data_IF_188460743670
#
_entry.id   IF_188460743670
#
_cell.length_a   1.000
_cell.length_b   1.000
_cell.length_c   1.000
_cell.angle_alpha   90.00
_cell.angle_beta   90.00
_cell.angle_gamma   90.00
#
_symmetry.space_group_name_H-M   'P 1'
#
loop_
_entity.id
_entity.type
_entity.pdbx_description
1 polymer ?
#
# COMPACT_ATOMS: atom_id res chain seq x y z
N UNK A 1 10.82 -17.70 14.85
CA UNK A 1 12.87 -18.62 15.41
C UNK A 1 12.68 -18.76 16.58
N UNK A 2 12.15 -18.00 17.75
CA UNK A 2 12.55 -18.62 19.01
C UNK A 2 11.31 -19.48 19.28
N UNK A 3 10.47 -19.75 18.89
CA UNK A 3 9.30 -20.98 19.58
C UNK A 3 10.15 -22.23 18.80
N UNK A 4 10.55 -22.24 17.54
CA UNK A 4 11.37 -23.45 16.58
C UNK A 4 12.29 -24.24 17.69
N UNK A 5 13.11 -23.38 18.61
CA UNK A 5 14.61 -23.50 19.28
C UNK A 5 14.13 -24.37 20.53
N UNK A 6 12.94 -24.03 20.95
CA UNK A 6 12.45 -24.37 22.35
C UNK A 6 11.74 -25.53 22.07
N UNK A 7 11.08 -26.00 20.78
CA UNK A 7 10.87 -26.85 20.65
C UNK A 7 11.81 -28.37 20.15
N UNK A 8 12.54 -27.63 19.71
CA UNK A 8 14.20 -28.47 19.40
C UNK A 8 14.66 -28.52 21.04
N UNK A 9 14.53 -27.94 21.62
CA UNK A 9 15.47 -28.39 23.29
C UNK A 9 14.28 -29.27 23.79
N UNK A 10 13.08 -29.22 23.82
CA UNK A 10 12.23 -30.38 24.29
C UNK A 10 12.19 -31.82 23.46
N UNK A 11 12.26 -31.61 22.09
CA UNK A 11 12.68 -33.09 21.50
C UNK A 11 14.11 -33.48 21.92
N UNK A 12 15.19 -33.06 22.37
CA UNK A 12 16.28 -33.37 23.03
C UNK A 12 16.47 -33.87 24.59
N UNK A 13 15.29 -33.40 25.20
CA UNK A 13 14.76 -33.86 26.23
C UNK A 13 14.25 -34.89 26.54
N UNK A 14 13.64 -35.13 25.79
CA UNK A 14 12.20 -36.35 25.90
C UNK A 14 13.64 -37.80 25.36
N UNK A 15 14.62 -37.50 23.73
CA UNK A 15 15.62 -38.66 23.53
C UNK A 15 16.04 -39.00 24.77
N UNK A 16 16.89 -38.10 25.62
CA UNK A 16 17.77 -38.42 26.56
C UNK A 16 17.04 -39.75 27.92
N UNK A 17 15.60 -39.06 28.19
CA UNK A 17 14.80 -39.62 28.74
C UNK A 17 14.58 -40.64 28.89
N UNK A 18 14.15 -41.44 27.23
CA UNK A 18 13.63 -42.67 26.50
C UNK A 18 15.27 -43.45 26.76
N UNK A 19 16.51 -42.85 26.23
CA UNK A 19 17.54 -43.75 26.24
C UNK A 19 18.09 -44.29 27.98
N UNK A 20 17.47 -43.32 28.57
CA UNK A 20 17.39 -43.99 30.19
C UNK A 20 16.78 -45.09 30.68
N UNK A 21 15.66 -45.00 30.25
CA UNK A 21 14.45 -46.04 30.50
C UNK A 21 15.21 -47.08 29.84
N UNK A 22 15.25 -47.42 28.47
CA UNK A 22 15.72 -48.72 28.01
C UNK A 22 17.39 -49.11 28.90
N UNK A 23 18.27 -48.25 28.92
CA UNK A 23 19.28 -49.03 29.58
C UNK A 23 19.22 -49.89 30.86
N UNK A 24 18.20 -49.33 31.52
CA UNK A 24 17.62 -49.58 32.69
C UNK A 24 16.69 -51.20 32.49
N UNK A 25 16.34 -51.08 31.68
CA UNK A 25 15.45 -52.48 30.88
C UNK A 25 16.37 -53.74 30.54
N UNK A 26 17.50 -53.12 29.75
CA UNK A 26 18.48 -54.53 29.07
C UNK A 26 18.81 -55.15 30.15
N UNK A 27 18.76 -55.59 31.39
CA UNK A 27 19.77 -56.84 32.30
C UNK A 27 19.20 -57.28 32.69
N UNK A 28 17.64 -57.25 32.31
CA UNK A 28 16.86 -58.15 33.12
C UNK A 28 16.66 -59.32 31.83
N UNK A 29 16.61 -59.20 30.66
CA UNK A 29 16.56 -60.31 29.59
C UNK A 29 17.63 -61.10 29.82
N UNK A 30 18.67 -60.98 29.89
CA UNK A 30 19.87 -61.93 30.22
C UNK A 30 19.78 -63.08 30.90
N UNK A 31 19.41 -62.58 32.02
CA UNK A 31 18.87 -63.60 33.07
C UNK A 31 17.88 -64.75 33.12
N UNK A 32 16.97 -64.66 31.84
CA UNK A 32 15.81 -65.45 32.16
C UNK A 32 16.02 -66.70 30.48
N UNK A 33 17.25 -66.38 29.79
CA UNK A 33 17.91 -67.69 29.06
C UNK A 33 18.85 -68.53 29.52
N UNK A 34 19.61 -68.67 30.77
CA UNK A 34 20.17 -69.35 30.86
C UNK A 34 19.61 -70.39 32.16
N UNK A 35 18.84 -70.65 31.84
CA UNK A 35 17.50 -71.13 32.86
C UNK A 35 17.18 -72.18 32.09
N UNK A 36 16.96 -72.97 30.66
CA UNK A 36 15.98 -73.48 30.32
C UNK A 36 16.77 -74.83 28.96
N UNK A 37 18.11 -74.82 29.71
CA UNK A 37 19.27 -75.82 28.89
C UNK A 37 19.29 -77.05 29.90
N UNK A 38 18.90 -77.59 30.97
CA UNK A 38 19.08 -78.62 31.91
C UNK A 38 18.09 -79.20 32.19
N UNK A 39 17.12 -79.68 31.63
CA UNK A 39 15.67 -80.40 31.86
C UNK A 39 15.47 -81.57 30.39
N UNK A 40 16.02 -81.75 29.51
CA UNK A 40 15.42 -82.82 28.61
C UNK A 40 16.63 -84.11 28.88
N UNK A 41 16.26 -84.92 30.03
CA UNK A 41 16.30 -85.82 30.02
C UNK A 41 15.13 -86.58 30.01
N UNK A 42 14.12 -86.91 29.26
CA UNK A 42 12.86 -87.71 29.38
C UNK A 42 13.42 -89.32 29.31
N UNK A 43 12.96 -89.64 30.90
CA UNK A 43 13.46 -91.34 30.81
C UNK A 43 12.32 -91.37 29.85
N UNK A 44 12.27 -92.65 28.58
CA UNK A 44 11.48 -93.39 28.24
C UNK A 44 10.58 -93.91 28.54
N UNK A 45 9.29 -94.09 28.78
CA UNK A 45 8.69 -95.12 29.94
C UNK A 45 8.77 -96.31 28.59
N UNK A 46 8.79 -98.16 29.59
CA UNK A 46 8.58 -99.49 28.81
C UNK A 46 7.53 -99.30 28.05
N UNK A 47 6.39 -98.25 28.66
CA UNK A 47 5.07 -98.34 27.46
C UNK A 47 5.04 -98.11 26.00
N UNK A 48 5.82 -96.91 26.11
CA UNK A 48 6.17 -96.20 24.90
C UNK A 48 6.86 -97.20 24.07
N UNK A 49 7.51 -98.11 24.52
CA UNK A 49 8.72 -98.95 23.71
C UNK A 49 8.10 -100.31 23.18
N UNK A 50 6.71 -100.23 23.43
CA UNK A 50 5.65 -101.08 22.46
C UNK A 50 5.19 -100.49 21.52
N UNK A 51 4.89 -99.00 21.53
CA UNK A 51 4.20 -98.43 20.06
C UNK A 51 5.51 -98.71 19.20
N UNK A 52 6.30 -98.04 19.25
CA UNK A 52 7.37 -98.22 18.28
C UNK A 52 7.64 -99.38 17.50
N UNK A 53 7.15 -100.16 18.14
CA UNK A 53 7.42 -101.74 17.46
C UNK A 53 6.27 -102.14 16.45
N UNK A 54 5.25 -101.31 16.20
CA UNK A 54 3.95 -101.92 15.90
C UNK A 54 3.81 -100.62 14.51
N UNK A 55 4.61 -99.58 14.23
CA UNK A 55 4.57 -98.64 13.73
C UNK A 55 6.06 -98.71 12.16
N UNK A 56 5.54 -98.68 10.87
CA UNK A 56 6.08 -98.63 10.16
C UNK A 56 7.14 -97.63 10.35
N UNK A 57 8.16 -97.23 10.04
CA UNK A 57 9.84 -96.74 10.96
C UNK A 57 8.94 -95.15 9.50
N UNK A 58 8.92 -95.75 8.51
CA UNK A 58 8.25 -94.51 7.68
C UNK A 58 7.53 -93.41 8.12
N UNK A 59 6.47 -94.34 8.49
CA UNK A 59 5.20 -93.26 8.74
C UNK A 59 5.45 -92.74 9.60
N UNK A 60 6.33 -92.59 10.71
CA UNK A 60 6.86 -91.94 12.04
C UNK A 60 7.73 -90.49 11.21
N UNK A 61 8.63 -91.29 10.07
CA UNK A 61 9.52 -90.04 9.59
C UNK A 61 8.65 -89.51 8.69
N UNK A 62 7.96 -89.80 8.34
CA UNK A 62 7.67 -88.95 7.09
C UNK A 62 6.21 -87.88 7.89
N UNK A 63 5.59 -88.71 9.06
CA UNK A 63 5.02 -87.90 10.16
C UNK A 63 5.27 -86.56 10.51
N UNK A 64 6.71 -87.00 11.02
CA UNK A 64 7.67 -85.40 11.58
C UNK A 64 8.22 -84.74 10.58
N UNK A 65 8.32 -85.08 9.21
CA UNK A 65 8.91 -84.48 7.97
C UNK A 65 7.98 -83.51 7.39
N UNK A 66 6.51 -83.97 7.46
CA UNK A 66 5.23 -83.45 7.23
C UNK A 66 4.67 -82.15 8.50
N UNK A 67 4.75 -82.92 9.26
CA UNK A 67 4.85 -81.61 10.36
C UNK A 67 5.63 -80.72 10.42
N UNK A 68 7.26 -80.68 10.27
CA UNK A 68 7.96 -79.94 10.44
C UNK A 68 7.62 -78.58 8.73
N UNK A 69 7.30 -79.23 8.22
CA UNK A 69 6.62 -78.51 6.66
C UNK A 69 6.25 -77.46 7.37
N UNK A 70 4.34 -78.25 7.42
CA UNK A 70 3.61 -77.38 8.13
C UNK A 70 4.18 -76.20 9.13
N UNK A 71 4.77 -76.56 10.17
CA UNK A 71 5.18 -75.22 10.89
C UNK A 71 5.95 -74.28 10.47
N UNK A 72 6.82 -75.01 9.35
CA UNK A 72 7.51 -74.36 8.54
C UNK A 72 6.66 -72.66 7.93
N UNK A 73 6.06 -73.64 7.04
CA UNK A 73 5.17 -72.82 6.14
C UNK A 73 3.58 -72.01 6.71
N UNK A 74 3.47 -72.46 8.11
CA UNK A 74 2.50 -71.75 8.92
C UNK A 74 3.88 -70.52 9.61
N UNK A 75 4.59 -70.30 10.09
CA UNK A 75 5.78 -69.35 9.98
C UNK A 75 5.74 -68.49 9.32
N UNK A 76 5.80 -68.67 7.77
CA UNK A 76 6.19 -68.17 6.46
C UNK A 76 5.02 -67.40 6.43
N UNK A 77 4.18 -67.92 6.85
CA UNK A 77 2.43 -67.20 6.54
C UNK A 77 2.16 -66.04 7.51
N UNK A 78 2.75 -66.53 8.48
CA UNK A 78 2.64 -65.72 10.07
C UNK A 78 3.03 -64.13 9.25
N UNK A 79 4.85 -64.50 8.76
CA UNK A 79 5.55 -63.14 8.48
C UNK A 79 5.10 -62.57 7.39
N UNK A 80 4.90 -63.68 6.63
CA UNK A 80 3.79 -62.83 5.18
C UNK A 80 3.12 -61.58 6.03
N UNK A 81 1.90 -62.50 6.30
CA UNK A 81 1.15 -61.32 7.11
C UNK A 81 1.39 -60.12 7.83
N UNK A 82 1.79 -60.13 8.88
CA UNK A 82 2.93 -59.24 9.56
C UNK A 82 3.40 -58.59 8.32
N UNK A 83 4.25 -58.58 7.46
CA UNK A 83 4.74 -57.54 6.49
C UNK A 83 3.60 -57.03 5.84
N UNK A 84 2.65 -57.88 5.46
CA UNK A 84 1.68 -57.38 4.45
C UNK A 84 0.40 -56.17 5.34
N UNK A 85 0.69 -56.50 6.62
CA UNK A 85 -0.31 -55.45 7.85
C UNK A 85 0.54 -53.96 7.96
N UNK A 86 2.08 -54.64 7.97
CA UNK A 86 2.84 -53.30 7.91
C UNK A 86 3.00 -52.63 6.12
N UNK A 87 2.88 -53.42 5.58
CA UNK A 87 2.89 -52.25 4.40
C UNK A 87 1.69 -51.74 4.04
N UNK A 88 0.25 -52.23 4.23
CA UNK A 88 -0.75 -51.50 4.25
C UNK A 88 -1.13 -50.28 5.18
N UNK A 89 -0.67 -50.22 6.33
CA UNK A 89 -0.22 -49.17 7.36
C UNK A 89 0.65 -48.12 6.88
N UNK A 90 1.78 -48.52 6.15
CA UNK A 90 2.59 -47.68 5.84
C UNK A 90 1.67 -46.93 4.34
N UNK A 91 0.93 -47.46 3.60
CA UNK A 91 0.26 -46.96 2.13
C UNK A 91 -0.60 -46.35 2.95
N UNK A 92 -1.54 -46.64 3.87
CA UNK A 92 -2.48 -45.63 4.85
C UNK A 92 -1.88 -44.19 5.41
N UNK A 93 -0.63 -44.65 5.96
CA UNK A 93 -0.04 -43.39 6.32
C UNK A 93 0.47 -42.28 5.19
N UNK A 94 0.79 -42.88 4.16
CA UNK A 94 1.54 -42.17 3.10
C UNK A 94 -0.25 -41.55 2.23
N UNK A 95 -1.17 -41.76 2.35
CA UNK A 95 -2.16 -41.97 1.65
C UNK A 95 -3.02 -40.61 2.74
N UNK A 96 -2.66 -40.77 4.08
CA UNK A 96 -3.00 -39.18 4.91
C UNK A 96 -2.07 -38.35 4.76
N UNK A 97 -1.04 -38.93 4.31
CA UNK A 97 0.39 -37.37 4.56
C UNK A 97 -0.17 -36.76 2.87
N UNK A 98 -0.01 -37.21 1.71
CA UNK A 98 -0.98 -36.89 0.59
C UNK A 98 -1.86 -36.23 0.38
N UNK A 99 -3.18 -36.49 1.40
CA UNK A 99 -4.57 -35.61 1.72
C UNK A 99 -3.90 -34.42 2.64
N UNK A 100 -3.33 -34.86 3.25
CA UNK A 100 -2.58 -33.35 4.45
C UNK A 100 -1.91 -32.81 3.19
N UNK A 101 -0.86 -32.78 2.35
CA UNK A 101 -0.11 -31.97 1.29
C UNK A 101 -0.95 -31.17 0.42
N UNK A 102 -2.20 -32.25 -0.05
CA UNK A 102 -3.05 -31.60 -1.38
C UNK A 102 -3.60 -30.60 -0.31
N UNK A 103 -4.60 -30.56 1.01
CA UNK A 103 -5.42 -29.51 1.45
C UNK A 103 -4.18 -28.01 1.75
N UNK A 104 -2.91 -28.89 2.11
CA UNK A 104 -1.99 -27.70 2.25
C UNK A 104 -1.77 -26.34 1.13
N UNK A 105 -1.93 -27.50 0.02
CA UNK A 105 -1.82 -26.88 -1.38
C UNK A 105 -2.95 -26.01 -1.86
N UNK A 106 -3.82 -26.40 -1.53
CA UNK A 106 -5.02 -26.01 -1.83
C UNK A 106 -5.31 -24.69 -1.15
N UNK A 107 -4.77 -24.79 -0.05
CA UNK A 107 -4.89 -23.43 1.00
C UNK A 107 -3.70 -21.97 0.32
N UNK A 108 -2.82 -22.59 0.17
CA UNK A 108 -1.31 -21.60 -0.80
C UNK A 108 -2.08 -21.04 -1.68
N UNK A 109 -2.65 -22.11 -2.46
CA UNK A 109 -3.34 -21.37 -3.77
C UNK A 109 -4.30 -20.23 -3.72
N UNK A 110 -5.35 -20.37 -2.86
CA UNK A 110 -6.36 -19.66 -2.24
C UNK A 110 -5.42 -18.45 -1.86
N UNK A 111 -4.69 -18.43 -0.84
CA UNK A 111 -3.89 -17.27 -0.17
C UNK A 111 -3.08 -16.42 -1.21
N UNK A 112 -2.39 -17.09 -2.42
CA UNK A 112 -1.60 -16.62 -3.54
C UNK A 112 -2.54 -16.00 -4.23
N UNK A 113 -3.91 -16.60 -4.47
CA UNK A 113 -4.86 -15.76 -5.14
C UNK A 113 -5.55 -14.25 -4.50
N UNK A 114 -6.09 -14.33 -3.39
CA UNK A 114 -5.76 -13.21 -2.89
C UNK A 114 -5.06 -12.39 -2.50
N UNK A 115 -3.28 -12.65 -2.17
CA UNK A 115 -2.46 -11.93 -2.46
C UNK A 115 -2.57 -10.99 -3.65
N UNK A 116 -2.57 -11.65 -4.88
CA UNK A 116 -2.67 -11.29 -6.17
C UNK A 116 -3.91 -10.33 -6.67
N UNK A 117 -5.21 -10.44 -5.80
CA UNK A 117 -6.17 -9.50 -5.77
C UNK A 117 -5.61 -8.18 -5.07
N UNK A 118 -5.23 -8.44 -3.74
CA UNK A 118 -4.33 -6.99 -3.27
C UNK A 118 -3.86 -6.05 -4.38
N UNK A 119 -2.89 -6.76 -4.52
CA UNK A 119 -1.57 -5.91 -5.65
C UNK A 119 -2.28 -5.62 -6.57
N UNK A 120 -3.49 -6.08 -7.26
CA UNK A 120 -4.50 -5.36 -9.00
C UNK A 120 -4.97 -4.15 -7.75
N UNK A 121 -5.87 -4.59 -6.60
CA UNK A 121 -6.20 -3.51 -5.53
C UNK A 121 -5.80 -2.16 -5.47
N UNK A 122 -4.38 -2.68 -5.33
CA UNK A 122 -3.39 -1.28 -4.85
C UNK A 122 -2.41 -0.61 -6.12
N UNK A 123 -2.77 -1.50 -7.44
CA UNK A 123 -2.29 -0.81 -8.87
C UNK A 123 -3.23 -0.15 -9.46
N UNK A 124 -4.75 -0.67 -9.15
CA UNK A 124 -6.01 0.36 -9.33
C UNK A 124 -5.62 1.99 -8.64
N UNK A 125 -5.79 1.81 -7.42
CA UNK A 125 -5.44 3.06 -6.47
C UNK A 125 -4.23 4.31 -6.78
N UNK A 126 -2.98 3.29 -7.40
CA UNK A 126 -2.08 4.03 -7.74
C UNK A 126 -2.34 4.70 -9.47
N UNK A 127 -2.99 3.84 -10.35
CA UNK A 127 -3.64 4.57 -11.43
C UNK A 127 -4.56 5.77 -10.79
N UNK A 128 -5.58 5.88 -10.14
CA UNK A 128 -6.08 6.78 -9.94
C UNK A 128 -5.65 7.87 -9.32
N UNK A 129 -4.54 7.51 -8.59
CA UNK A 129 -3.33 8.60 -7.24
C UNK A 129 -3.05 9.65 -8.79
N UNK A 130 -2.46 8.72 -9.57
CA UNK A 130 -1.50 9.20 -10.72
C UNK A 130 -2.63 10.08 -11.53
N UNK A 131 -3.73 9.56 -12.26
CA UNK A 131 -4.91 10.46 -12.48
C UNK A 131 -5.30 11.58 -12.35
N UNK A 132 -5.49 11.62 -10.73
CA UNK A 132 -5.67 13.18 -10.27
C UNK A 132 -4.37 13.73 -9.70
N UNK A 133 -3.31 13.74 -9.57
CA UNK A 133 -2.20 13.99 -9.80
C UNK A 133 -1.76 15.15 -11.01
N UNK A 134 -2.40 14.17 -12.28
CA UNK A 134 -1.94 14.53 -13.63
C UNK A 134 -3.03 15.90 -13.78
N UNK A 135 -4.39 15.81 -13.43
CA UNK A 135 -5.53 17.04 -13.08
C UNK A 135 -4.83 18.13 -12.54
N UNK A 136 -4.46 17.47 -11.24
CA UNK A 136 -3.78 18.98 -10.55
C UNK A 136 -2.83 20.13 -11.32
N UNK A 137 -1.59 19.03 -11.59
CA UNK A 137 -0.77 19.80 -12.44
C UNK A 137 -1.21 20.77 -13.63
N UNK A 138 -2.63 20.29 -14.33
CA UNK A 138 -2.78 20.64 -15.34
C UNK A 138 -3.55 21.77 -14.96
N UNK A 139 -4.56 22.16 -14.08
CA UNK A 139 -5.11 23.35 -13.25
C UNK A 139 -3.91 24.36 -12.65
N UNK A 140 -2.81 23.68 -12.11
CA UNK A 140 -1.91 24.35 -12.19
C UNK A 140 -1.32 25.04 -13.20
N UNK A 141 -1.19 24.53 -13.92
CA UNK A 141 -0.30 25.34 -15.22
C UNK A 141 -1.26 26.13 -15.83
N UNK A 142 -2.73 25.88 -15.68
CA UNK A 142 -3.79 27.09 -15.98
C UNK A 142 -3.66 27.94 -15.12
N UNK A 143 -3.78 27.88 -14.14
CA UNK A 143 -3.86 28.71 -12.63
C UNK A 143 -2.76 29.89 -13.22
N UNK A 144 -1.14 29.13 -13.49
CA UNK A 144 0.04 30.03 -13.99
C UNK A 144 -0.03 30.97 -14.87
N UNK A 145 -0.63 30.20 -16.13
CA UNK A 145 -0.78 31.05 -17.29
C UNK A 145 -1.90 31.96 -16.76
N UNK A 146 -2.58 31.90 -16.28
CA UNK A 146 -3.78 33.46 -16.20
C UNK A 146 -3.07 34.13 -14.84
N UNK A 147 -2.19 34.01 -13.92
CA UNK A 147 -1.05 34.81 -13.40
C UNK A 147 -0.03 35.93 -13.81
N UNK A 148 0.58 35.28 -14.94
CA UNK A 148 1.58 35.77 -15.88
C UNK A 148 0.76 36.93 -16.78
N UNK A 149 -0.41 36.47 -17.29
CA UNK A 149 -1.46 37.34 -17.84
C UNK A 149 -2.21 38.38 -17.38
N UNK A 150 -2.24 38.37 -16.01
CA UNK A 150 -2.84 39.57 -15.05
C UNK A 150 -1.23 40.28 -14.81
N UNK A 151 -0.49 39.57 -14.39
CA UNK A 151 0.97 40.63 -14.36
C UNK A 151 1.50 41.66 -15.55
N UNK A 152 1.38 41.25 -17.00
CA UNK A 152 1.57 41.51 -18.16
C UNK A 152 0.16 42.75 -18.45
N UNK A 153 -0.98 42.71 -17.64
CA UNK A 153 -1.89 43.28 -17.83
C UNK A 153 -1.75 44.74 -16.65
N UNK A 154 -0.68 44.47 -15.66
CA UNK A 154 -0.70 45.37 -14.34
C UNK A 154 0.35 46.22 -15.08
N UNK A 155 1.09 45.50 -15.30
CA UNK A 155 2.52 46.30 -16.38
C UNK A 155 1.96 47.51 -17.15
N UNK A 156 1.39 47.03 -18.12
CA UNK A 156 0.76 47.97 -19.12
C UNK A 156 -0.24 49.07 -18.76
N UNK A 157 -0.89 48.91 -17.81
CA UNK A 157 -1.75 49.31 -16.81
C UNK A 157 -0.79 50.75 -16.16
N UNK A 158 0.27 50.18 -15.37
CA UNK A 158 1.18 51.16 -14.52
C UNK A 158 2.29 52.16 -15.59
N UNK A 159 2.43 51.38 -16.74
CA UNK A 159 3.55 52.19 -17.47
C UNK A 159 2.55 53.44 -18.45
N UNK A 160 1.29 52.89 -18.97
CA UNK A 160 0.10 53.64 -19.24
C UNK A 160 -0.55 55.42 -17.67
N UNK A 161 -0.43 55.09 -16.89
CA UNK A 161 -0.41 55.42 -15.51
C UNK A 161 1.12 56.33 -15.70
N UNK A 162 1.97 55.87 -15.39
CA UNK A 162 3.06 56.60 -15.77
C UNK A 162 3.38 57.43 -16.61
N UNK A 163 3.13 57.25 -17.83
CA UNK A 163 2.86 58.10 -19.13
C UNK A 163 1.89 59.41 -18.78
N UNK A 164 0.87 58.88 -18.27
CA UNK A 164 -0.41 60.15 -18.37
C UNK A 164 0.33 60.88 -17.01
N UNK A 165 0.88 60.59 -15.99
CA UNK A 165 1.54 61.19 -15.23
C UNK A 165 2.45 62.33 -15.67
N UNK A 166 3.09 61.82 -16.61
CA UNK A 166 4.50 62.39 -17.51
C UNK A 166 3.98 63.37 -18.01
N UNK A 167 2.29 63.18 -18.93
CA UNK A 167 2.11 64.18 -20.02
C UNK A 167 1.32 65.28 -19.27
N UNK A 168 1.27 64.86 -18.04
CA UNK A 168 0.44 66.00 -17.30
C UNK A 168 1.26 66.75 -16.29
N UNK A 169 2.67 66.13 -15.85
CA UNK A 169 4.06 67.28 -15.24
C UNK A 169 4.14 68.27 -16.41
N UNK A 170 4.24 67.22 -18.26
CA UNK A 170 4.85 68.60 -19.11
C UNK A 170 4.21 69.48 -19.81
N UNK A 171 2.41 69.18 -19.19
CA UNK A 171 1.60 70.31 -19.58
C UNK A 171 1.64 71.32 -19.12
N UNK A 172 2.28 72.60 -19.46
CA UNK A 172 2.27 74.50 -19.28
C UNK A 172 0.99 74.27 -19.13
N UNK A 173 -0.06 74.10 -19.79
CA UNK A 173 -1.14 74.58 -19.54
C UNK A 173 -2.14 74.10 -18.69
N UNK A 174 -1.72 72.56 -17.78
CA UNK A 174 -2.15 72.39 -16.71
C UNK A 174 -1.82 73.01 -15.65
N UNK A 175 0.09 73.36 -15.96
CA UNK A 175 0.59 74.19 -14.34
C UNK A 175 -0.10 75.65 -14.16
N UNK A 176 -0.38 76.12 -15.29
CA UNK A 176 -0.84 77.55 -15.20
C UNK A 176 -2.42 77.58 -14.87
N UNK A 177 -3.72 76.83 -15.23
CA UNK A 177 -4.45 76.49 -14.88
C UNK A 177 -4.33 75.79 -13.39
N UNK A 178 -3.52 74.83 -13.05
CA UNK A 178 -3.90 75.09 -11.18
C UNK A 178 -3.01 75.96 -10.67
N UNK A 179 -2.11 76.45 -11.37
CA UNK A 179 -1.42 78.04 -10.45
C UNK A 179 -2.54 79.01 -10.26
N UNK A 180 -3.37 79.20 -11.23
CA UNK A 180 -4.41 80.26 -11.87
C UNK A 180 -5.83 79.64 -10.35
N UNK A 181 -6.12 78.44 -10.76
CA UNK A 181 -7.59 78.15 -10.10
C UNK A 181 -6.99 77.81 -8.71
N UNK A 182 -5.64 77.40 -7.74
CA UNK A 182 -5.83 76.93 -7.14
C UNK A 182 -5.00 78.44 -6.11
N UNK A 183 -4.77 79.23 -7.11
CA UNK A 183 -4.29 80.54 -5.92
C UNK A 183 -5.75 81.45 -6.01
N UNK A 184 -6.46 81.31 -6.85
CA UNK A 184 -7.73 82.23 -7.04
C UNK A 184 -8.71 81.70 -5.94
N UNK A 185 -8.65 80.32 -5.71
CA UNK A 185 -9.54 79.26 -5.01
C UNK A 185 -9.30 79.50 -3.29
N UNK A 186 -7.44 79.70 -2.93
CA UNK A 186 -7.51 80.05 -1.88
C UNK A 186 -7.42 81.30 -1.61
N UNK A 187 -7.50 81.98 -2.20
CA UNK A 187 -7.95 83.50 -2.24
C UNK A 187 -9.34 83.74 -1.84
N UNK A 188 -10.39 83.20 -2.92
CA UNK A 188 -11.89 82.80 -2.21
C UNK A 188 -11.97 82.49 -0.77
N UNK A 189 -11.26 81.29 -0.64
CA UNK A 189 -11.39 80.73 0.92
C UNK A 189 -10.62 81.09 2.03
N UNK A 190 -9.30 82.48 1.98
CA UNK A 190 -9.29 82.94 2.26
C UNK A 190 -10.03 83.94 2.82
N UNK A 191 -10.60 84.77 1.55
CA UNK A 191 -11.68 85.76 1.98
C UNK A 191 -13.33 85.32 2.90
N UNK A 192 -13.48 84.14 2.40
CA UNK A 192 -14.52 83.68 3.17
C UNK A 192 -14.10 83.17 4.97
N UNK A 193 -13.24 82.83 4.74
CA UNK A 193 -12.61 82.96 6.27
C UNK A 193 -12.46 84.22 6.87
N UNK A 194 -12.38 85.14 6.42
CA UNK A 194 -12.20 86.83 6.90
C UNK A 194 -13.27 87.45 7.23
N UNK A 195 -14.10 86.97 6.43
CA UNK A 195 -15.87 87.29 6.30
C UNK A 195 -16.44 86.87 7.54
N UNK A 196 -15.90 85.73 7.76
CA UNK A 196 -16.77 84.43 8.97
C UNK A 196 -15.76 85.09 10.17
N UNK A 197 -14.45 85.35 9.92
CA UNK A 197 -13.82 85.57 11.22
C UNK A 197 -14.35 87.06 11.71
N UNK A 198 -14.79 88.13 10.83
CA UNK A 198 -15.31 89.39 11.73
C UNK A 198 -16.48 89.15 11.82
N UNK A 199 -17.37 88.29 11.31
CA UNK A 199 -18.80 88.19 12.37
C UNK A 199 -18.62 87.74 13.95
N UNK A 200 -17.63 86.84 13.86
CA UNK A 200 -17.69 86.17 15.62
C UNK A 200 -16.49 87.44 16.47
N UNK A 201 -15.66 87.81 15.75
CA UNK A 201 -14.51 88.87 16.44
C UNK A 201 -14.58 90.57 15.71
N UNK A 202 -15.13 91.41 15.81
CA UNK A 202 -15.54 92.51 15.01
C UNK A 202 -14.00 93.39 15.42
N UNK A 203 -13.44 93.12 16.45
CA UNK A 203 -12.33 93.85 16.84
C UNK A 203 -11.06 93.79 16.52
N UNK A 204 -10.89 92.20 15.57
CA UNK A 204 -9.69 91.57 15.65
C UNK A 204 -9.35 92.56 14.12
N UNK A 205 -8.03 93.29 13.89
CA UNK A 205 -7.49 93.88 12.84
C UNK A 205 -7.12 92.71 11.86
N UNK A 206 -7.70 91.87 10.93
CA UNK A 206 -7.15 91.46 9.84
C UNK A 206 -6.86 91.34 8.89
N UNK A 207 -6.42 93.45 9.08
CA UNK A 207 -5.36 93.76 8.05
C UNK A 207 -3.73 92.95 7.97
N UNK A 208 -3.48 92.23 8.57
CA UNK A 208 -2.74 92.17 9.16
C UNK A 208 -1.94 90.35 8.53
N UNK A 209 -3.22 90.01 8.04
CA UNK A 209 -3.16 88.83 7.84
C UNK A 209 -3.50 88.64 6.12
N UNK A 210 -2.23 88.40 6.00
CA UNK A 210 -2.17 88.25 3.96
C UNK A 210 -1.82 87.15 3.78
N UNK A 211 -2.64 86.26 2.74
CA UNK A 211 -2.83 85.01 2.26
C UNK A 211 -1.06 84.89 1.51
N UNK A 212 -0.40 83.65 2.36
CA UNK A 212 1.09 84.24 1.77
C UNK A 212 2.14 84.83 2.22
N UNK A 213 1.73 85.91 3.04
CA UNK A 213 2.74 86.71 3.69
C UNK A 213 3.34 86.12 4.96
N UNK A 214 3.71 84.83 5.36
CA UNK A 214 4.31 84.34 6.77
C UNK A 214 5.40 83.32 6.43
N UNK A 215 6.19 82.72 5.64
CA UNK A 215 7.04 82.37 5.40
C UNK A 215 8.29 82.74 5.12
N UNK A 216 8.89 83.74 5.76
CA UNK A 216 10.07 83.80 5.11
C UNK A 216 11.10 83.07 5.04
N UNK A 217 11.14 82.22 4.66
CA UNK A 217 11.98 81.06 3.67
C UNK A 217 13.69 81.19 5.04
N UNK A 218 13.50 81.42 6.45
CA UNK A 218 14.92 81.13 6.81
C UNK A 218 15.64 80.07 6.32
N UNK A 219 16.45 80.07 5.20
CA UNK A 219 17.60 79.76 4.88
C UNK A 219 18.71 78.83 6.43
N UNK A 220 18.01 78.34 7.27
CA UNK A 220 18.63 78.12 8.46
C UNK A 220 18.31 76.47 8.55
N UNK A 221 19.72 76.56 8.13
CA UNK A 221 20.12 74.88 7.54
C UNK A 221 19.34 73.87 9.01
N UNK A 222 18.61 72.88 8.85
CA UNK A 222 18.96 71.93 9.39
C UNK A 222 19.19 70.59 8.92
N UNK A 223 20.34 70.22 8.68
CA UNK A 223 21.02 69.02 8.33
C UNK A 223 20.28 68.58 9.48
N UNK A 224 19.45 67.39 9.51
CA UNK A 224 19.13 66.02 10.00
C UNK A 224 19.13 64.78 9.57
N UNK A 225 20.12 64.22 9.72
CA UNK A 225 20.17 62.55 8.96
C UNK A 225 19.39 61.66 9.53
N UNK A 226 17.39 61.79 9.49
CA UNK A 226 16.85 61.06 10.29
C UNK A 226 16.55 59.66 9.11
N UNK A 227 18.00 58.86 9.39
CA UNK A 227 17.50 57.53 8.80
C UNK A 227 16.24 56.61 9.92
N UNK A 228 14.81 57.15 9.62
CA UNK A 228 13.96 55.84 10.07
C UNK A 228 13.86 55.02 8.75
N UNK A 229 15.15 53.88 9.46
CA UNK A 229 15.15 52.83 8.89
C UNK A 229 13.77 51.58 9.48
N UNK A 230 13.34 51.29 8.48
CA UNK A 230 12.47 50.02 8.09
C UNK A 230 12.12 49.35 9.42
N UNK A 231 10.58 49.57 9.57
CA UNK A 231 9.63 48.66 10.43
C UNK A 231 8.36 49.15 10.04
N UNK A 232 7.59 49.31 8.95
CA UNK A 232 6.19 49.08 9.18
C UNK A 232 5.97 48.63 8.03
N UNK A 233 6.46 47.45 7.32
CA UNK A 233 5.86 46.22 6.41
C UNK A 233 5.28 45.16 6.50
N UNK A 234 5.47 45.02 7.66
CA UNK A 234 5.57 43.22 8.41
C UNK A 234 4.23 42.85 9.30
N UNK A 235 3.10 44.33 8.89
CA UNK A 235 1.95 43.89 10.00
C UNK A 235 0.70 43.98 9.45
N UNK A 236 0.41 43.11 8.25
CA UNK A 236 -0.93 43.22 7.28
C UNK A 236 -0.98 41.50 6.71
N UNK A 237 0.06 40.75 6.74
CA UNK A 237 0.03 39.43 6.70
C UNK A 237 -0.33 38.27 8.05
N UNK A 238 -0.75 38.72 9.22
CA UNK A 238 -0.51 37.72 10.37
C UNK A 238 -2.39 38.41 11.09
N UNK A 239 -3.39 38.66 10.06
CA UNK A 239 -4.59 37.95 10.88
C UNK A 239 -5.03 36.99 9.99
N UNK A 240 -4.26 35.72 10.33
CA UNK A 240 -5.41 34.78 11.04
C UNK A 240 -6.44 34.75 10.82
N UNK A 241 -6.87 34.34 9.77
CA UNK A 241 -7.34 32.22 9.76
C UNK A 241 -7.70 32.16 11.09
N UNK A 242 -8.45 32.44 11.16
CA UNK A 242 -9.43 32.08 12.65
C UNK A 242 -10.98 32.23 12.44
N UNK A 243 -11.13 30.60 12.45
CA UNK A 243 -12.91 30.01 12.86
C UNK A 243 -13.91 30.01 11.99
N UNK A 244 -13.76 29.66 11.19
CA UNK A 244 -15.32 29.54 9.85
C UNK A 244 -15.24 27.83 9.99
N UNK A 245 -15.42 27.00 11.10
CA UNK A 245 -16.06 25.50 10.97
C UNK A 245 -17.49 25.60 11.07
N UNK A 246 -18.32 25.93 10.11
CA UNK A 246 -19.98 25.25 10.26
C UNK A 246 -19.86 23.92 10.63
N UNK A 247 -19.85 23.77 11.59
CA UNK A 247 -21.24 22.33 12.47
C UNK A 247 -22.28 22.95 11.24
N UNK A 248 -22.39 21.79 10.19
CA UNK A 248 -23.45 21.57 9.46
C UNK A 248 -23.67 20.04 9.22
N UNK A 249 -23.88 19.67 9.95
CA UNK A 249 -24.92 17.99 9.58
C UNK A 249 -25.82 18.39 9.35
N UNK A 250 -26.56 18.33 8.01
CA UNK A 250 -27.57 17.82 7.84
C UNK A 250 -27.91 16.38 7.69
N UNK A 251 -28.22 15.39 8.83
CA UNK A 251 -29.13 14.61 9.05
C UNK A 251 -30.20 14.70 7.74
N UNK A 252 -29.69 13.94 6.61
CA UNK A 252 -31.27 13.78 5.71
C UNK A 252 -30.94 12.76 5.22
N UNK A 253 -31.73 11.03 5.19
CA UNK A 253 -32.36 10.22 4.53
C UNK A 253 -31.89 10.08 3.27
N UNK A 254 -32.02 8.85 2.90
CA UNK A 254 -31.78 8.55 1.04
C UNK A 254 -33.14 8.31 1.12
N UNK A 255 -33.97 9.11 0.74
CA UNK A 255 -35.29 9.08 0.04
C UNK A 255 -34.94 8.10 -1.02
N UNK A 256 -35.90 7.09 -1.65
CA UNK A 256 -35.88 6.01 -2.84
C UNK A 256 -36.65 7.04 -3.53
N UNK A 257 -36.49 7.23 -4.78
CA UNK A 257 -37.07 7.53 -5.84
C UNK A 257 -36.13 7.69 -6.90
N UNK A 258 -36.43 6.35 -7.98
CA UNK A 258 -35.57 6.99 -9.33
C UNK A 258 -35.36 5.27 -10.25
N UNK A 259 -36.16 4.72 -10.20
CA UNK A 259 -36.68 3.40 -11.39
C UNK A 259 -35.85 3.73 -12.79
N UNK A 260 -35.07 3.38 -12.63
CA UNK A 260 -34.28 3.14 -14.75
C UNK A 260 -33.86 2.03 -14.44
N UNK A 261 -35.12 1.01 -14.71
CA UNK A 261 -34.97 -0.11 -15.89
C UNK A 261 -33.88 -0.29 -17.13
N UNK A 262 -32.64 -0.98 -16.81
CA UNK A 262 -32.33 -1.09 -17.94
C UNK A 262 -32.28 -3.08 -18.21
N UNK A 263 -33.24 -2.83 -18.99
CA UNK A 263 -33.75 -4.46 -18.89
C UNK A 263 -31.99 -5.37 -19.41
N UNK A 264 -31.26 -5.93 -19.27
CA UNK A 264 -30.25 -6.63 -19.44
C UNK A 264 -30.59 -8.33 -18.98
N UNK A 265 -31.62 -8.61 -20.05
CA UNK A 265 -32.03 -10.23 -20.18
C UNK A 265 -30.49 -10.72 -20.26
N UNK A 266 -30.29 -11.17 -19.61
CA UNK A 266 -29.13 -12.68 -19.54
C UNK A 266 -30.12 -13.66 -19.07
N UNK A 267 -30.72 -14.67 -20.25
CA UNK A 267 -31.54 -15.59 -20.46
C UNK A 267 -30.55 -16.34 -20.12
N UNK A 268 -30.52 -17.48 -19.19
CA UNK A 268 -29.83 -18.53 -18.66
C UNK A 268 -30.55 -19.70 -19.09
N UNK A 269 -30.41 -20.07 -20.32
CA UNK A 269 -30.42 -21.59 -20.89
C UNK A 269 -29.36 -22.38 -21.12
N UNK A 270 -29.10 -23.29 -20.61
CA UNK A 270 -29.41 -24.48 -20.39
C UNK A 270 -28.83 -24.87 -21.45
N UNK A 271 -27.63 -26.01 -21.73
CA UNK A 271 -27.34 -26.48 -22.82
C UNK A 271 -26.49 -27.65 -22.38
N UNK A 272 -26.38 -28.69 -21.69
CA UNK A 272 -25.37 -29.51 -21.92
C UNK A 272 -25.58 -30.14 -23.29
N UNK A 273 -24.04 -30.44 -23.39
CA UNK A 273 -23.61 -31.00 -24.63
C UNK A 273 -21.87 -31.63 -24.54
N UNK A 274 -21.70 -32.61 -24.10
CA UNK A 274 -20.37 -33.14 -24.77
C UNK A 274 -20.04 -32.74 -26.08
N UNK A 275 -18.71 -32.41 -26.43
CA UNK A 275 -18.19 -32.89 -27.50
C UNK A 275 -16.20 -32.99 -26.77
N UNK A 276 -15.74 -34.31 -26.84
CA UNK A 276 -15.76 -34.76 -28.10
C UNK A 276 -14.25 -34.89 -28.43
N UNK A 277 -13.48 -35.50 -28.53
CA UNK A 277 -11.81 -35.64 -28.51
C UNK A 277 -11.45 -35.07 -29.93
N UNK A 278 -9.92 -34.27 -29.72
CA UNK A 278 -9.03 -33.72 -30.71
C UNK A 278 -9.31 -33.18 -32.04
N UNK A 279 -8.37 -32.34 -33.00
CA UNK A 279 -6.97 -32.44 -32.84
C UNK A 279 -6.10 -31.53 -32.81
N UNK A 280 -5.01 -31.35 -32.80
CA UNK A 280 -3.80 -30.87 -32.78
C UNK A 280 -4.04 -29.61 -34.55
N UNK A 281 -3.70 -28.26 -34.07
CA UNK A 281 -3.81 -27.25 -34.69
C UNK A 281 -2.77 -26.04 -34.48
N UNK A 282 -1.66 -26.31 -35.13
CA UNK A 282 -0.45 -25.77 -34.59
C UNK A 282 -0.84 -23.71 -34.16
N UNK A 283 -0.03 -22.83 -33.47
CA UNK A 283 -0.20 -21.89 -33.27
C UNK A 283 1.10 -20.90 -34.92
N UNK A 284 0.11 -20.67 -35.30
CA UNK A 284 0.50 -19.63 -36.54
C UNK A 284 1.90 -18.63 -35.54
N UNK A 285 3.34 -19.08 -35.75
CA UNK A 285 4.33 -17.60 -35.04
C UNK A 285 4.23 -16.69 -36.23
N UNK A 286 3.55 -15.57 -35.97
CA UNK A 286 3.50 -14.46 -37.03
C UNK A 286 5.22 -13.49 -36.12
N UNK A 287 5.91 -13.78 -37.03
CA UNK A 287 7.19 -13.25 -37.36
C UNK A 287 7.60 -11.86 -37.60
N UNK A 288 7.74 -10.99 -36.32
CA UNK A 288 7.35 -9.33 -37.35
C UNK A 288 8.62 -9.11 -37.77
N UNK A 289 9.04 -9.41 -39.21
CA UNK A 289 10.30 -9.29 -39.53
C UNK A 289 10.28 -7.42 -39.23
N UNK A 290 11.35 -7.48 -38.49
CA UNK A 290 12.23 -6.14 -38.14
C UNK A 290 11.95 -4.96 -39.64
N UNK A 291 11.39 -4.19 -39.85
CA UNK A 291 11.49 -3.31 -41.09
C UNK A 291 12.85 -2.01 -40.88
N UNK A 292 13.91 -2.32 -40.95
CA UNK A 292 14.77 -1.30 -41.22
C UNK A 292 14.47 -0.49 -42.59
N UNK A 293 14.35 0.90 -41.77
CA UNK A 293 14.08 1.87 -42.60
C UNK A 293 15.39 3.10 -42.50
N UNK A 294 15.85 2.90 -43.73
CA UNK A 294 17.54 3.33 -43.65
C UNK A 294 17.09 4.96 -43.61
N UNK A 295 18.16 5.67 -43.23
CA UNK A 295 18.23 7.04 -43.01
C UNK A 295 19.95 7.12 -43.31
N UNK A 296 19.91 7.49 -45.04
CA UNK A 296 21.19 7.32 -45.27
C UNK A 296 21.05 9.66 -45.85
N UNK A 297 22.23 10.03 -45.26
CA UNK A 297 22.18 11.47 -45.09
C UNK A 297 22.67 11.85 -46.29
N UNK A 298 22.16 13.04 -46.62
CA UNK A 298 22.90 13.53 -47.71
C UNK A 298 23.42 14.86 -47.30
N UNK A 299 24.88 15.19 -47.33
CA UNK A 299 25.13 16.63 -47.14
C UNK A 299 26.09 16.72 -47.72
N UNK A 300 26.67 17.69 -48.49
CA UNK A 300 27.47 18.65 -49.49
C UNK A 300 27.49 19.38 -48.95
N UNK A 301 28.60 20.31 -48.86
CA UNK A 301 29.60 21.73 -49.15
C UNK A 301 29.93 21.95 -50.64
#
# INVERSE_FOLDING_TARGET
MAEWREAEKKKASWAATRENQIAKKAPDLRRRESRSASSLWVALLPADRAEFQSADFNSLVDGTHCSAIREEAERRLGEVEVSRRELLARVEAAEDELRALTAELKEEKGAHTLARSEVRAVEARLAEAYSTIAVLQHEARGTQLKVEQLEAREKRALEQAQHAVQLFRESEEFRELLEEEAVDGLIRGFEDFRRQLRRLCPEFNLSMLQPGGGIDEDEGGLEGPVEAEDEAAEEAAREASAEGAPEGVPDAAPEAAGDVLTETSVTAAGQAEEPGEAPAENPEVVIVDDLEAGAKATTTP
#
